data_IF_525263868288
#
_entry.id   IF_525263868288
#
_cell.length_a   1.000
_cell.length_b   1.000
_cell.length_c   1.000
_cell.angle_alpha   90.00
_cell.angle_beta   90.00
_cell.angle_gamma   90.00
#
_symmetry.space_group_name_H-M   'P 1'
#
loop_
_entity.id
_entity.type
_entity.pdbx_description
1 polymer ?
#
# COMPACT_ATOMS: atom_id res chain seq x y z
N UNK A 1 -23.98 0.08 -16.13
CA UNK A 1 -24.37 0.45 -14.63
C UNK A 1 -23.37 0.12 -14.24
N UNK A 2 -22.08 0.78 -13.86
CA UNK A 2 -20.85 0.29 -13.37
C UNK A 2 -21.67 -0.61 -11.96
N UNK A 3 -20.74 -1.17 -12.00
CA UNK A 3 -20.96 -1.82 -10.59
C UNK A 3 -20.33 -1.36 -9.21
N UNK A 4 -20.72 -0.81 -8.65
CA UNK A 4 -20.26 -0.24 -7.38
C UNK A 4 -18.85 -1.00 -7.15
N UNK A 5 -17.83 0.00 -6.72
CA UNK A 5 -16.51 -0.37 -6.03
C UNK A 5 -16.77 -1.21 -4.81
N UNK A 6 -16.10 -2.53 -4.28
CA UNK A 6 -15.72 -3.50 -3.44
C UNK A 6 -14.66 -3.83 -3.30
N UNK A 7 -14.52 -3.52 -1.98
CA UNK A 7 -13.00 -3.85 -1.74
C UNK A 7 -13.25 -5.71 -1.37
N UNK A 8 -12.34 -6.54 -1.54
CA UNK A 8 -12.70 -8.11 -1.91
C UNK A 8 -11.57 -8.64 -1.65
N UNK A 9 -11.15 -9.32 -0.50
CA UNK A 9 -9.99 -9.94 -0.01
C UNK A 9 -9.63 -11.28 -0.29
N UNK A 10 -11.25 -12.00 -0.30
CA UNK A 10 -11.46 -13.54 -0.27
C UNK A 10 -11.42 -13.75 -2.02
N UNK A 11 -12.00 -13.02 -3.01
CA UNK A 11 -12.06 -13.59 -4.46
C UNK A 11 -11.15 -12.56 -5.26
N UNK A 12 -11.11 -13.04 -6.78
CA UNK A 12 -10.79 -11.99 -7.42
C UNK A 12 -9.05 -12.03 -7.62
N UNK A 13 -8.30 -10.74 -8.10
CA UNK A 13 -7.38 -10.02 -8.31
C UNK A 13 -6.36 -10.80 -6.85
N UNK A 14 -6.99 -10.62 -5.75
CA UNK A 14 -6.25 -10.49 -4.37
C UNK A 14 -6.24 -11.73 -4.01
N UNK A 15 -7.00 -12.67 -3.84
CA UNK A 15 -6.85 -14.34 -4.01
C UNK A 15 -5.95 -14.83 -4.69
N UNK A 16 -6.18 -14.58 -6.17
CA UNK A 16 -5.44 -15.26 -7.05
C UNK A 16 -3.70 -14.87 -6.78
N UNK A 17 -3.55 -13.46 -6.33
CA UNK A 17 -2.08 -13.03 -5.65
C UNK A 17 -1.78 -13.95 -4.52
N UNK A 18 -2.66 -13.99 -3.71
CA UNK A 18 -1.92 -14.55 -2.40
C UNK A 18 -1.75 -16.38 -2.49
N UNK A 19 -2.01 -16.95 -3.90
CA UNK A 19 -2.08 -18.39 -4.30
C UNK A 19 -0.93 -18.68 -4.63
N UNK A 20 -0.90 -17.40 -5.86
CA UNK A 20 0.11 -17.91 -6.95
C UNK A 20 1.34 -16.81 -7.19
N UNK A 21 1.30 -15.57 -6.33
CA UNK A 21 1.59 -14.32 -6.53
C UNK A 21 3.52 -14.75 -6.50
N UNK A 22 4.03 -15.33 -5.83
CA UNK A 22 5.88 -16.14 -5.50
C UNK A 22 5.55 -15.56 -3.83
N UNK A 23 4.87 -15.03 -2.81
CA UNK A 23 4.86 -15.10 -1.71
C UNK A 23 6.31 -13.61 -1.75
N UNK A 24 7.30 -13.91 -0.41
CA UNK A 24 7.98 -12.85 -0.36
C UNK A 24 9.19 -12.96 -1.92
N UNK A 25 9.14 -13.47 -2.60
CA UNK A 25 10.15 -13.51 -4.15
C UNK A 25 8.99 -12.01 -4.29
N UNK A 26 8.77 -11.57 -4.35
CA UNK A 26 7.87 -9.98 -4.77
C UNK A 26 8.46 -9.49 -4.67
N UNK A 27 8.44 -8.25 -5.43
CA UNK A 27 9.25 -7.34 -5.74
C UNK A 27 9.04 -5.87 -4.46
N UNK A 28 7.26 -6.00 -4.17
CA UNK A 28 7.00 -5.14 -2.93
C UNK A 28 7.81 -5.91 -1.68
N UNK A 29 7.52 -7.18 -1.47
CA UNK A 29 8.01 -7.89 -0.57
C UNK A 29 9.86 -7.26 -0.01
N UNK A 30 10.45 -7.74 -0.96
CA UNK A 30 11.85 -7.40 -1.41
C UNK A 30 11.62 -5.95 -1.08
N UNK A 31 11.08 -4.75 -1.27
CA UNK A 31 11.01 -3.83 -1.25
C UNK A 31 10.87 -3.35 0.42
N UNK A 32 9.64 -3.99 0.93
CA UNK A 32 9.53 -3.84 2.44
C UNK A 32 10.45 -4.35 3.58
N UNK A 33 11.36 -5.02 2.65
CA UNK A 33 12.98 -5.76 3.77
C UNK A 33 12.63 -6.95 4.42
N UNK A 34 11.32 -8.13 3.69
CA UNK A 34 11.35 -9.38 3.89
C UNK A 34 12.72 -10.01 3.63
N UNK A 35 13.47 -10.21 4.26
CA UNK A 35 14.45 -10.80 3.81
C UNK A 35 15.10 -11.89 5.06
N UNK A 36 15.39 -13.05 5.20
CA UNK A 36 16.53 -14.21 6.18
C UNK A 36 15.89 -14.20 7.36
N UNK A 37 13.82 -14.50 6.71
CA UNK A 37 13.13 -14.60 8.23
C UNK A 37 12.75 -13.52 8.79
N UNK A 38 13.38 -12.34 8.36
CA UNK A 38 13.01 -11.17 8.87
C UNK A 38 11.26 -10.61 8.83
N UNK A 39 10.47 -10.61 9.56
CA UNK A 39 9.01 -10.15 9.21
C UNK A 39 8.98 -8.42 9.73
N UNK A 40 8.82 -7.45 8.75
CA UNK A 40 8.79 -6.12 9.33
C UNK A 40 7.24 -5.70 9.79
N UNK A 41 6.91 -5.22 10.52
CA UNK A 41 6.10 -4.06 11.10
C UNK A 41 5.92 -2.44 10.19
N UNK A 42 4.75 -2.55 9.26
CA UNK A 42 4.90 -1.75 8.72
C UNK A 42 3.28 -1.11 8.42
N UNK A 43 3.40 0.69 8.11
CA UNK A 43 2.46 1.11 7.66
C UNK A 43 2.87 1.35 6.51
N UNK A 44 1.44 1.38 6.13
CA UNK A 44 0.74 1.73 4.40
C UNK A 44 -0.01 2.88 4.76
N UNK A 45 0.82 4.04 4.36
CA UNK A 45 0.39 5.57 4.87
C UNK A 45 -0.92 5.59 3.34
N UNK A 46 -1.67 5.13 2.73
CA UNK A 46 -1.86 5.04 1.31
C UNK A 46 -2.82 3.99 1.50
N UNK A 47 -3.70 3.48 1.90
CA UNK A 47 -3.99 1.94 2.25
C UNK A 47 -5.22 1.65 0.62
N UNK A 48 -5.81 2.78 0.17
CA UNK A 48 -6.59 2.81 -1.12
C UNK A 48 -7.43 1.75 -0.79
N UNK A 49 -7.62 0.58 -1.82
CA UNK A 49 -8.22 -0.88 -1.83
C UNK A 49 -7.59 -2.20 -0.38
N UNK A 50 -6.45 -1.87 -0.04
CA UNK A 50 -5.73 -2.39 0.80
C UNK A 50 -5.13 -3.96 0.48
N UNK A 51 -4.83 -4.07 -0.98
CA UNK A 51 -4.23 -4.92 -2.21
C UNK A 51 -3.38 -5.50 -0.98
N UNK A 52 -2.18 -4.05 -1.23
CA UNK A 52 -0.08 -4.67 -0.81
C UNK A 52 -0.57 -4.64 0.94
N UNK A 53 -1.00 -4.15 1.38
CA UNK A 53 -1.43 -4.26 3.08
C UNK A 53 -1.83 -5.33 2.87
N UNK A 54 -2.98 -5.96 2.53
CA UNK A 54 -3.23 -7.69 2.45
C UNK A 54 -2.11 -8.51 2.25
N UNK A 55 -1.42 -8.56 0.97
CA UNK A 55 -0.04 -9.29 0.51
C UNK A 55 0.47 -9.29 1.74
N UNK A 56 1.23 -7.98 2.49
CA UNK A 56 2.12 -8.41 3.30
C UNK A 56 1.48 -8.38 4.47
N UNK A 57 0.56 -8.43 5.09
CA UNK A 57 -0.10 -9.37 6.09
C UNK A 57 -0.26 -11.14 5.77
N UNK A 58 -0.13 -10.99 4.43
CA UNK A 58 -0.43 -12.36 4.58
C UNK A 58 1.33 -13.33 4.80
N UNK A 59 2.12 -12.49 4.32
CA UNK A 59 3.49 -13.16 4.50
C UNK A 59 3.91 -12.58 6.10
N UNK A 60 3.08 -12.60 7.08
CA UNK A 60 3.54 -12.63 8.21
C UNK A 60 3.13 -10.96 8.94
N UNK A 61 3.40 -9.81 7.87
CA UNK A 61 3.38 -8.95 8.81
C UNK A 61 2.32 -7.99 9.59
N UNK A 62 2.85 -7.27 10.60
CA UNK A 62 1.05 -6.73 10.93
C UNK A 62 1.49 -5.10 10.36
N UNK A 63 0.42 -4.97 9.65
CA UNK A 63 0.15 -3.85 8.86
C UNK A 63 -1.02 -2.66 9.41
N UNK A 64 -0.27 -1.44 9.27
CA UNK A 64 -1.03 -0.52 10.26
C UNK A 64 -1.73 0.18 8.96
N UNK A 65 -2.57 0.24 8.14
CA UNK A 65 -3.53 1.37 7.17
C UNK A 65 -4.22 2.27 7.91
N UNK A 66 -3.12 3.27 6.89
CA UNK A 66 -4.33 4.95 7.11
C UNK A 66 -4.50 4.77 5.79
N UNK A 67 -5.84 5.54 5.83
CA UNK A 67 -7.02 5.87 4.61
C UNK A 67 -7.97 7.24 5.19
N UNK A 68 -7.46 8.34 4.68
CA UNK A 68 -8.18 9.88 4.53
C UNK A 68 -9.41 9.38 4.42
N UNK A 69 -9.79 9.01 3.18
CA UNK A 69 -10.77 9.36 2.49
C UNK A 69 -12.10 8.00 3.25
N UNK A 70 -12.89 8.81 3.61
CA UNK A 70 -14.38 8.36 4.86
C UNK A 70 -14.71 6.97 3.76
N UNK A 71 -14.95 7.21 2.52
CA UNK A 71 -16.01 6.44 1.57
C UNK A 71 -15.13 4.94 1.19
N UNK A 72 -13.71 5.68 1.12
CA UNK A 72 -12.65 4.13 1.00
C UNK A 72 -12.24 3.80 2.51
N UNK A 73 -12.47 4.03 3.69
CA UNK A 73 -11.94 3.82 4.69
C UNK A 73 -13.70 2.54 5.10
N UNK A 74 -14.42 2.87 4.62
CA UNK A 74 -15.67 2.10 5.18
C UNK A 74 -15.88 0.69 4.05
N UNK A 75 -15.10 1.62 2.96
CA UNK A 75 -15.39 -0.11 2.04
C UNK A 75 -13.92 -1.28 2.63
N UNK A 76 -12.91 -0.43 2.60
CA UNK A 76 -12.17 -1.67 3.81
C UNK A 76 -12.48 -2.08 4.76
N UNK A 77 -13.37 -1.44 5.69
CA UNK A 77 -13.85 -1.55 7.22
C UNK A 77 -14.48 -3.12 6.71
N UNK A 78 -15.77 -3.01 5.75
CA UNK A 78 -16.09 -4.05 5.07
C UNK A 78 -15.76 -5.01 4.43
N UNK A 79 -14.97 -4.83 3.52
CA UNK A 79 -13.61 -5.90 2.88
C UNK A 79 -13.30 -6.62 4.00
N UNK A 80 -12.58 -6.30 4.99
CA UNK A 80 -11.56 -6.56 6.44
C UNK A 80 -12.92 -7.25 6.90
N UNK A 81 -13.83 -6.89 7.54
CA UNK A 81 -15.03 -7.79 7.83
C UNK A 81 -15.53 -9.13 7.36
N UNK A 82 -15.67 -8.77 5.78
CA UNK A 82 -15.84 -10.08 5.34
C UNK A 82 -15.16 -11.44 5.37
N UNK A 83 -13.82 -10.95 4.97
CA UNK A 83 -12.58 -11.70 4.77
C UNK A 83 -12.37 -12.50 6.57
N UNK A 84 -12.84 -11.39 7.64
CA UNK A 84 -12.61 -12.04 8.66
C UNK A 84 -13.57 -13.19 9.24
N UNK A 85 -14.93 -12.90 8.44
CA UNK A 85 -15.88 -13.52 8.36
C UNK A 85 -15.76 -15.22 8.12
N UNK A 86 -15.12 -14.82 6.83
CA UNK A 86 -15.17 -16.17 5.95
C UNK A 86 -13.62 -17.04 6.41
N UNK A 87 -12.87 -17.06 7.44
CA UNK A 87 -12.11 -17.69 8.29
C UNK A 87 -11.08 -18.22 7.60
N UNK A 88 -10.22 -18.93 8.55
CA UNK A 88 -9.57 -19.94 7.80
C UNK A 88 -8.05 -18.92 7.62
N UNK A 89 -7.51 -19.13 7.05
CA UNK A 89 -6.29 -18.15 6.34
C UNK A 89 -6.63 -16.76 6.33
N UNK A 90 -7.76 -16.38 6.20
CA UNK A 90 -8.28 -15.04 5.66
C UNK A 90 -8.82 -14.12 6.85
N UNK A 91 -8.99 -14.78 8.15
CA UNK A 91 -9.31 -14.63 9.36
C UNK A 91 -7.98 -14.11 9.91
N UNK A 92 -6.76 -15.09 9.60
CA UNK A 92 -5.48 -14.79 10.02
C UNK A 92 -4.87 -13.80 9.91
N UNK A 93 -5.00 -13.45 8.13
CA UNK A 93 -4.56 -12.43 7.94
C UNK A 93 -4.60 -11.28 8.58
N UNK A 94 -6.14 -11.22 8.71
CA UNK A 94 -6.72 -9.76 8.71
C UNK A 94 -6.81 -9.46 10.37
N UNK A 95 -6.69 -10.35 11.16
CA UNK A 95 -5.82 -10.46 12.60
C UNK A 95 -4.48 -9.46 12.48
N UNK A 96 -3.99 -9.32 11.61
CA UNK A 96 -2.67 -8.66 11.14
C UNK A 96 -2.53 -7.25 10.85
N UNK A 97 -4.03 -6.67 10.61
CA UNK A 97 -4.36 -5.68 9.92
C UNK A 97 -5.20 -4.83 10.62
N UNK A 98 -4.41 -3.31 10.67
CA UNK A 98 -5.57 -2.65 11.91
C UNK A 98 -5.33 -1.65 10.52
N UNK A 99 -6.99 -0.88 10.46
CA UNK A 99 -7.13 -0.02 10.00
C UNK A 99 -7.22 1.74 10.51
N UNK A 100 -6.71 2.29 10.14
CA UNK A 100 -7.02 3.72 10.69
C UNK A 100 -7.35 4.85 9.85
N UNK A 101 -8.39 5.89 10.31
CA UNK A 101 -9.08 6.82 9.68
C UNK A 101 -8.26 7.82 9.91
N UNK A 102 -8.13 8.71 8.97
CA UNK A 102 -7.28 9.96 9.23
C UNK A 102 -6.17 10.29 8.04
N UNK A 103 -5.46 11.66 8.01
CA UNK A 103 -4.06 11.86 6.95
C UNK A 103 -3.21 11.48 8.09
N UNK A 104 -2.16 10.78 6.94
CA UNK A 104 -1.03 10.25 7.21
C UNK A 104 0.03 10.75 7.70
N UNK A 105 -0.19 12.24 7.17
CA UNK A 105 1.26 12.91 8.29
C UNK A 105 0.77 13.19 9.53
N UNK A 106 -0.94 13.52 9.84
CA UNK A 106 -0.86 13.55 11.07
C UNK A 106 -1.15 12.15 12.49
N UNK A 107 -0.92 11.37 11.74
CA UNK A 107 -1.13 9.59 12.39
C UNK A 107 0.50 9.02 12.62
N UNK A 108 0.86 9.13 11.04
CA UNK A 108 2.90 8.69 11.08
C UNK A 108 3.43 8.90 12.26
N UNK A 109 3.59 10.49 12.84
CA UNK A 109 4.56 11.00 13.75
C UNK A 109 4.04 10.14 15.41
N UNK A 110 2.51 9.74 15.59
CA UNK A 110 2.39 8.93 16.74
C UNK A 110 2.27 7.46 16.71
N UNK A 111 3.11 7.01 15.42
CA UNK A 111 2.88 5.41 15.36
C UNK A 111 4.36 5.29 15.50
N UNK A 112 4.97 3.51 15.45
CA UNK A 112 6.32 3.34 15.79
C UNK A 112 6.41 2.19 14.00
N UNK A 113 6.74 2.03 13.45
CA UNK A 113 6.89 0.96 12.34
C UNK A 113 8.24 0.83 11.86
N UNK A 114 8.45 0.04 11.15
CA UNK A 114 10.35 -0.42 10.83
C UNK A 114 10.18 -0.16 9.16
N UNK A 115 9.28 -0.03 8.64
CA UNK A 115 9.14 0.16 7.71
C UNK A 115 7.56 0.65 7.45
N UNK A 116 7.57 1.95 6.41
CA UNK A 116 6.53 2.75 5.75
C UNK A 116 6.32 2.86 3.94
N UNK A 117 4.83 2.59 3.79
CA UNK A 117 4.74 2.15 2.47
C UNK A 117 4.06 3.30 2.04
N UNK A 118 4.26 3.63 1.10
CA UNK A 118 3.73 4.90 0.30
C UNK A 118 3.19 4.45 -0.88
N UNK A 119 2.12 4.61 -1.47
CA UNK A 119 1.59 4.45 -3.01
C UNK A 119 0.96 5.52 -3.12
N UNK A 120 0.99 6.57 -3.74
CA UNK A 120 0.44 7.82 -3.99
C UNK A 120 -0.32 7.26 -5.20
N UNK A 121 -1.90 8.59 -5.60
CA UNK A 121 -2.18 8.37 -6.83
C UNK A 121 -1.68 9.25 -7.72
N UNK A 122 -0.52 8.38 -8.47
CA UNK A 122 -0.18 9.46 -9.27
C UNK A 122 -0.95 9.88 -10.46
N UNK A 123 -1.03 11.45 -10.83
CA UNK A 123 -1.70 11.69 -12.03
C UNK A 123 -1.35 10.66 -13.61
N UNK A 124 -2.92 10.92 -14.37
CA UNK A 124 -2.71 9.58 -15.42
C UNK A 124 -1.88 10.49 -16.57
N UNK A 125 -1.05 9.75 -16.91
CA UNK A 125 -0.77 10.16 -18.56
C UNK A 125 -1.43 10.03 -19.39
N UNK A 126 -1.85 11.29 -20.36
CA UNK A 126 -2.45 11.39 -21.27
C UNK A 126 -2.71 10.52 -21.98
N UNK A 127 -2.18 9.15 -22.08
CA UNK A 127 -2.00 8.04 -23.28
C UNK A 127 -1.94 6.59 -22.62
N UNK A 128 -2.78 6.43 -21.55
CA UNK A 128 -2.92 4.98 -21.15
C UNK A 128 -4.06 4.59 -21.15
N UNK A 129 -4.85 3.88 -22.38
CA UNK A 129 -5.18 3.23 -22.69
C UNK A 129 -5.50 2.42 -21.79
N UNK A 130 -6.93 2.18 -21.06
CA UNK A 130 -7.46 1.12 -19.88
C UNK A 130 -6.82 1.35 -18.36
N UNK A 131 -7.12 2.02 -18.33
CA UNK A 131 -6.96 2.02 -16.76
C UNK A 131 -8.04 1.13 -15.98
N UNK A 132 -7.78 0.03 -15.65
CA UNK A 132 -8.93 -0.44 -14.41
C UNK A 132 -10.10 0.07 -14.46
N UNK A 133 -11.42 -0.21 -14.22
CA UNK A 133 -12.55 0.41 -13.91
C UNK A 133 -12.67 0.85 -12.44
N UNK A 134 -12.11 -0.15 -11.49
CA UNK A 134 -11.55 0.30 -10.12
C UNK A 134 -10.66 1.11 -9.98
N UNK A 135 -9.51 1.48 -10.29
CA UNK A 135 -8.83 2.01 -10.76
C UNK A 135 -8.98 3.55 -10.72
N UNK A 136 -10.24 4.09 -11.76
CA UNK A 136 -10.36 5.09 -11.70
C UNK A 136 -11.77 5.69 -11.24
N UNK A 137 -12.47 4.87 -10.65
CA UNK A 137 -13.48 4.99 -9.60
C UNK A 137 -12.81 5.57 -8.07
N UNK A 138 -11.58 4.51 -7.79
CA UNK A 138 -10.97 4.79 -6.75
C UNK A 138 -10.08 6.79 -6.28
N UNK A 139 -9.68 6.68 -7.77
CA UNK A 139 -9.43 8.10 -8.23
C UNK A 139 -10.10 9.08 -8.25
N UNK A 140 -11.92 8.64 -8.44
CA UNK A 140 -12.98 9.99 -8.44
C UNK A 140 -13.23 9.89 -6.82
N UNK A 141 -12.73 8.73 -6.27
CA UNK A 141 -12.65 9.21 -4.51
C UNK A 141 -12.12 9.77 -3.67
N UNK A 142 -10.99 9.18 -3.87
CA UNK A 142 -9.94 9.93 -3.38
C UNK A 142 -8.97 11.35 -3.76
N UNK A 143 -9.37 11.45 -5.22
CA UNK A 143 -8.36 12.64 -5.76
C UNK A 143 -6.99 12.30 -6.12
N UNK A 144 -6.41 13.37 -6.11
CA UNK A 144 -4.71 13.27 -6.91
C UNK A 144 -4.05 13.60 -5.32
N UNK A 145 -2.76 12.76 -5.48
CA UNK A 145 -1.74 13.53 -3.78
C UNK A 145 -0.95 14.22 -4.27
N UNK A 146 -1.64 15.34 -4.47
CA UNK A 146 -0.39 16.32 -4.43
C UNK A 146 0.39 16.63 -3.69
N UNK A 147 0.14 16.33 -2.41
CA UNK A 147 1.82 16.47 -1.33
C UNK A 147 1.67 15.37 -0.86
N UNK A 148 2.15 14.43 -2.07
CA UNK A 148 2.81 12.91 -1.69
C UNK A 148 3.77 13.51 -1.40
N UNK A 149 5.03 14.20 -1.94
CA UNK A 149 6.37 14.78 -1.36
C UNK A 149 6.49 15.08 -0.22
N UNK A 150 5.53 15.39 0.37
CA UNK A 150 5.56 15.97 1.71
C UNK A 150 5.42 14.82 2.75
N UNK A 151 4.45 13.89 2.51
CA UNK A 151 4.46 12.50 2.68
C UNK A 151 5.38 11.83 2.99
N UNK A 152 5.99 11.30 1.82
CA UNK A 152 7.29 10.87 1.26
C UNK A 152 8.32 11.49 2.90
N UNK A 153 9.05 12.69 2.82
CA UNK A 153 9.55 13.33 3.61
C UNK A 153 8.70 13.10 5.06
N UNK A 154 8.18 13.39 5.32
CA UNK A 154 7.55 13.25 6.73
C UNK A 154 7.90 10.99 7.51
N UNK A 155 7.68 10.88 6.04
CA UNK A 155 7.68 9.44 6.84
C UNK A 155 9.04 8.89 6.67
N UNK A 156 9.94 9.44 5.90
CA UNK A 156 11.56 9.45 6.26
C UNK A 156 12.34 9.68 7.67
N UNK A 157 11.36 11.05 8.11
CA UNK A 157 11.86 11.23 9.27
C UNK A 157 11.61 10.10 10.32
N UNK A 158 10.31 9.32 10.27
CA UNK A 158 9.82 8.93 11.53
C UNK A 158 9.84 7.27 11.60
N UNK A 159 9.99 6.77 10.15
CA UNK A 159 10.15 5.17 9.41
C UNK A 159 11.68 4.55 10.41
N UNK A 160 11.80 3.41 11.24
CA UNK A 160 12.23 3.09 12.12
C UNK A 160 13.67 2.47 11.00
N UNK A 161 13.81 1.92 9.65
CA UNK A 161 14.54 1.31 9.07
C UNK A 161 14.18 2.00 7.51
N UNK A 162 13.36 2.12 6.86
CA UNK A 162 13.05 2.41 5.74
C UNK A 162 11.70 3.06 5.59
N UNK A 163 11.04 3.59 4.09
CA UNK A 163 10.38 4.25 2.99
C UNK A 163 10.60 3.73 2.15
N UNK A 164 9.07 3.05 1.67
CA UNK A 164 9.22 2.73 0.24
C UNK A 164 8.23 3.24 -0.71
N UNK A 165 8.41 4.27 -1.57
CA UNK A 165 7.64 5.06 -2.60
C UNK A 165 7.21 3.83 -3.73
N UNK A 166 5.93 3.28 -3.91
CA UNK A 166 5.42 2.59 -5.17
C UNK A 166 5.58 3.83 -6.24
N UNK A 167 5.63 3.70 -6.92
CA UNK A 167 6.20 4.63 -7.96
C UNK A 167 5.82 4.10 -9.51
N UNK A 168 5.68 4.76 -10.97
CA UNK A 168 5.60 4.42 -12.36
C UNK A 168 7.18 4.14 -12.20
N UNK A 169 7.31 3.28 -13.15
CA UNK A 169 8.44 2.70 -13.32
C UNK A 169 9.23 3.41 -14.84
N UNK A 170 8.95 4.10 -15.21
CA UNK A 170 9.02 4.75 -15.85
C UNK A 170 8.85 6.83 -15.83
N UNK A 171 8.29 7.23 -14.78
CA UNK A 171 7.96 8.59 -13.88
C UNK A 171 9.60 8.88 -14.01
N UNK A 172 9.62 10.01 -13.82
CA UNK A 172 10.58 10.95 -13.14
C UNK A 172 10.54 10.66 -11.70
N UNK A 173 11.72 10.96 -11.00
CA UNK A 173 11.61 11.10 -9.42
C UNK A 173 10.64 11.81 -9.14
N UNK A 174 9.98 11.36 -7.89
CA UNK A 174 9.11 12.33 -7.54
C UNK A 174 10.18 13.90 -6.84
N UNK A 175 9.92 15.19 -7.56
CA UNK A 175 10.87 16.00 -6.79
C UNK A 175 10.72 16.84 -5.66
N UNK A 176 11.25 17.26 -5.19
CA UNK A 176 11.50 17.78 -3.48
C UNK A 176 11.30 16.84 -2.53
N UNK A 177 11.96 15.46 -2.66
CA UNK A 177 12.53 14.55 -2.05
C UNK A 177 13.83 13.94 -2.62
N UNK A 178 14.76 13.45 -1.36
CA UNK A 178 16.37 12.86 -1.25
C UNK A 178 15.83 11.64 -2.18
N UNK A 179 17.20 11.64 -2.82
CA UNK A 179 17.55 10.38 -3.55
C UNK A 179 17.62 9.17 -2.63
N UNK A 180 16.29 7.90 -3.87
CA UNK A 180 16.40 6.99 -2.58
C UNK A 180 17.64 6.14 -2.76
N UNK A 181 17.83 4.90 -1.85
CA UNK A 181 19.02 4.68 -1.52
C UNK A 181 19.13 3.35 -2.52
N UNK A 182 17.68 2.36 -3.00
CA UNK A 182 18.17 1.95 -4.16
C UNK A 182 16.86 2.12 -4.52
N UNK A 183 16.48 0.97 -5.58
CA UNK A 183 15.78 0.74 -6.75
C UNK A 183 15.04 -0.52 -6.73
N UNK A 184 13.86 -0.97 -6.77
CA UNK A 184 13.60 -2.29 -7.13
C UNK A 184 12.58 -2.25 -8.46
N UNK A 185 13.11 -2.17 -9.60
CA UNK A 185 12.08 -2.34 -10.99
C UNK A 185 11.15 -3.84 -11.30
N UNK A 186 10.01 -3.23 -11.36
CA UNK A 186 9.26 -4.02 -11.71
C UNK A 186 8.96 -3.92 -13.37
N UNK A 187 7.86 -3.97 -13.94
CA UNK A 187 7.82 -4.16 -15.12
C UNK A 187 6.88 -2.92 -15.68
N UNK A 188 5.90 -2.56 -14.70
CA UNK A 188 5.16 -0.95 -14.66
C UNK A 188 5.27 -0.04 -13.61
N UNK A 189 6.07 -1.08 -12.65
CA UNK A 189 5.82 -0.24 -11.52
C UNK A 189 7.23 -0.68 -10.95
N UNK A 190 8.00 0.63 -10.41
CA UNK A 190 9.50 0.52 -9.37
C UNK A 190 9.37 1.12 -7.77
N UNK A 191 9.91 0.33 -6.84
CA UNK A 191 10.15 0.54 -5.34
C UNK A 191 10.94 1.70 -5.20
N UNK A 192 10.98 2.83 -5.18
CA UNK A 192 11.85 3.53 -4.51
C UNK A 192 12.29 3.53 -3.40
N UNK A 193 13.27 2.55 -2.39
CA UNK A 193 13.48 2.39 -0.66
C UNK A 193 14.55 3.60 -0.66
N UNK A 194 14.22 4.16 0.45
CA UNK A 194 14.58 5.20 1.35
C UNK A 194 15.12 4.40 2.29
N UNK A 195 16.08 4.59 2.96
CA UNK A 195 16.49 3.67 4.03
C UNK A 195 17.01 4.92 5.15
N UNK A 196 16.67 4.75 5.96
CA UNK A 196 16.70 5.63 7.26
C UNK A 196 17.67 5.60 8.22
N UNK A 197 17.93 4.64 8.70
CA UNK A 197 18.62 3.64 9.93
C UNK A 197 20.02 3.41 9.27
#
# INVERSE_FOLDING_TARGET
CALPICVDFVMGAVAHRLRFGGGRGQDIAKAMGFRNGNTPTIIDATAGLGRDSFLLASLGAHVTMIERSEKMHMLLEQGMERAFNEGGQFREIIERMTLLKGDAKDIIPTLTAEAILIDPMHPERKNSALVKQDLRQVRDIVGSDEDAADLVRLAIMHAQKRVVLKWPAKADPIEGVQKCSHQILGKTTRYDVFMTG
#
